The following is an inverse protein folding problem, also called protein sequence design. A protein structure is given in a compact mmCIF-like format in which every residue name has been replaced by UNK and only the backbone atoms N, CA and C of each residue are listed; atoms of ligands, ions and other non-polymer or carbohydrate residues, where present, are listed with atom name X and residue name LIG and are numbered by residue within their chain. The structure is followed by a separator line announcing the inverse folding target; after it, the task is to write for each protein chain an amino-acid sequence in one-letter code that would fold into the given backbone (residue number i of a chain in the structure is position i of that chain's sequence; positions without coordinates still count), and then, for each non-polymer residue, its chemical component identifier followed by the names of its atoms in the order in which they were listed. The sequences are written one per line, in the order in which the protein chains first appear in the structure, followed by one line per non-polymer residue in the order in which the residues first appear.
data_IF_121680682749
#
_entry.id   IF_121680682749
#
_cell.length_a   1.000
_cell.length_b   1.000
_cell.length_c   1.000
_cell.angle_alpha   90.00
_cell.angle_beta   90.00
_cell.angle_gamma   90.00
#
_symmetry.space_group_name_H-M   'P 1'
#
loop_
_entity.id
_entity.type
_entity.pdbx_description
1 polymer ?
#
# COMPACT_ATOMS: atom_id res chain seq x y z
N UNK A 1 -21.04 -11.31 13.63
CA UNK A 1 -20.90 -11.30 12.93
C UNK A 1 -20.15 -11.21 12.58
N UNK A 2 -19.97 -11.49 11.94
CA UNK A 2 -18.66 -11.49 11.03
C UNK A 2 -18.20 -10.71 10.10
N UNK A 3 -17.55 -10.18 10.55
CA UNK A 3 -17.55 -9.45 9.95
C UNK A 3 -16.40 -9.88 8.51
N UNK A 4 -16.48 -9.63 7.46
CA UNK A 4 -15.74 -9.88 6.24
C UNK A 4 -14.49 -9.47 6.95
N UNK A 5 -13.31 -9.49 6.40
CA UNK A 5 -12.75 -8.57 6.69
C UNK A 5 -11.85 -8.64 5.33
N UNK A 6 -11.44 -7.37 4.86
CA UNK A 6 -10.75 -7.40 3.42
C UNK A 6 -9.00 -7.90 3.64
N UNK A 7 -8.32 -8.90 3.39
CA UNK A 7 -6.97 -8.73 3.13
C UNK A 7 -6.41 -7.62 3.16
N UNK A 8 -5.46 -7.93 4.17
CA UNK A 8 -5.03 -6.28 4.56
C UNK A 8 -4.24 -5.83 2.71
N UNK A 9 -3.84 -6.93 2.13
CA UNK A 9 -2.82 -6.51 1.04
C UNK A 9 -4.47 -5.78 0.09
N UNK A 10 -5.01 -6.57 -0.15
CA UNK A 10 -6.68 -6.11 -0.68
C UNK A 10 -6.59 -4.57 -0.39
N UNK A 11 -6.97 -3.95 0.58
CA UNK A 11 -6.79 -2.61 1.14
C UNK A 11 -6.05 -1.95 0.72
N UNK A 12 -4.43 -2.39 0.95
CA UNK A 12 -3.60 -1.29 0.52
C UNK A 12 -3.33 -1.03 -0.40
N UNK A 13 -3.55 -2.07 -1.75
CA UNK A 13 -3.44 -2.15 -3.20
C UNK A 13 -4.38 -1.39 -3.59
N UNK A 14 -5.90 -1.59 -3.14
CA UNK A 14 -7.45 -0.60 -3.45
C UNK A 14 -6.85 1.20 -3.59
N UNK A 15 -6.29 1.23 -1.92
CA UNK A 15 -6.03 2.41 -1.72
C UNK A 15 -4.74 3.02 -2.56
N UNK A 16 -3.78 2.35 -3.24
CA UNK A 16 -3.09 2.91 -4.13
C UNK A 16 -3.27 2.88 -5.44
N UNK A 17 -4.50 2.36 -5.62
CA UNK A 17 -5.27 2.20 -7.10
C UNK A 17 -5.98 3.54 -7.16
N UNK A 18 -6.72 4.07 -5.85
CA UNK A 18 -7.70 5.25 -5.48
C UNK A 18 -6.52 6.50 -6.16
N UNK A 19 -5.17 6.35 -5.81
CA UNK A 19 -4.54 7.29 -5.55
C UNK A 19 -3.69 7.74 -7.00
N UNK A 20 -3.13 6.46 -7.55
CA UNK A 20 -2.42 6.33 -9.00
C UNK A 20 -0.90 6.43 -8.69
N UNK A 21 -0.51 7.53 -7.68
CA UNK A 21 0.32 7.12 -7.02
C UNK A 21 0.39 7.66 -5.64
N UNK A 22 1.45 7.71 -4.62
CA UNK A 22 1.67 8.31 -3.25
C UNK A 22 2.92 7.66 -3.02
N UNK A 23 3.21 8.35 -1.62
CA UNK A 23 4.37 8.17 -1.03
C UNK A 23 3.97 7.27 0.30
N UNK A 24 4.75 6.23 0.74
CA UNK A 24 4.57 5.69 1.84
C UNK A 24 4.42 5.94 3.00
N UNK A 25 5.07 7.11 3.29
CA UNK A 25 4.33 7.85 4.49
C UNK A 25 2.84 8.54 4.36
N UNK A 26 2.38 8.60 2.99
CA UNK A 26 1.06 9.49 2.87
C UNK A 26 -0.08 7.83 2.79
N UNK A 27 0.64 7.12 2.43
CA UNK A 27 -0.26 5.54 2.56
C UNK A 27 -0.45 5.40 3.68
N UNK A 28 0.78 5.36 4.61
CA UNK A 28 0.14 5.02 6.38
C UNK A 28 -0.76 6.36 6.40
N UNK A 29 -0.63 7.04 6.40
CA UNK A 29 -1.31 8.27 7.13
C UNK A 29 -2.81 7.82 6.69
N UNK A 30 -2.97 7.72 5.54
CA UNK A 30 -4.66 7.53 4.98
C UNK A 30 -4.87 6.57 5.81
N UNK A 31 -4.31 5.55 5.78
CA UNK A 31 -4.30 4.01 6.53
C UNK A 31 -5.21 4.21 7.80
N UNK A 32 -4.48 5.25 8.68
CA UNK A 32 -4.43 5.65 9.71
C UNK A 32 -5.96 5.95 10.11
N UNK A 33 -5.74 7.10 9.32
CA UNK A 33 -7.13 7.68 9.36
C UNK A 33 -8.06 7.06 8.89
N UNK A 34 -8.41 5.78 8.62
CA UNK A 34 -9.49 4.88 8.22
C UNK A 34 -9.36 4.07 9.25
N UNK A 35 -8.70 3.97 10.68
CA UNK A 35 -8.96 3.37 11.51
C UNK A 35 -8.23 1.95 10.89
N UNK A 36 -6.88 2.04 10.12
CA UNK A 36 -6.59 0.52 9.88
C UNK A 36 -5.09 0.36 10.32
N UNK A 37 -4.94 -0.61 11.76
CA UNK A 37 -4.00 -0.22 12.44
C UNK A 37 -2.91 -1.30 11.40
N UNK A 38 -1.90 -1.02 11.10
CA UNK A 38 -0.94 -2.00 10.08
C UNK A 38 0.54 -1.48 11.02
N UNK A 39 1.30 -2.38 10.89
CA UNK A 39 2.44 -1.98 11.61
C UNK A 39 3.30 -1.74 10.56
N UNK A 40 4.87 -1.50 10.76
CA UNK A 40 5.63 -1.13 9.92
C UNK A 40 6.12 -2.30 9.08
N UNK A 41 6.80 -3.37 9.83
CA UNK A 41 6.69 -4.39 9.14
C UNK A 41 5.78 -5.18 8.34
N UNK A 42 4.74 -5.08 8.70
CA UNK A 42 3.66 -5.75 8.09
C UNK A 42 3.35 -5.01 6.81
N UNK A 43 3.38 -3.30 6.71
CA UNK A 43 3.44 -2.47 5.39
C UNK A 43 4.44 -2.86 4.71
N UNK A 44 5.80 -2.96 5.29
CA UNK A 44 6.70 -3.26 4.28
C UNK A 44 6.51 -4.66 3.19
N UNK A 45 6.31 -5.68 4.17
CA UNK A 45 5.90 -7.19 3.61
C UNK A 45 5.07 -7.31 2.62
N UNK A 46 3.53 -5.87 2.39
CA UNK A 46 2.14 -5.72 2.23
C UNK A 46 3.47 -5.09 0.74
N UNK A 47 3.81 -4.46 0.63
CA UNK A 47 3.94 -4.07 -0.56
C UNK A 47 5.49 -4.08 -1.96
N UNK A 48 6.36 -4.90 -0.39
CA UNK A 48 6.52 -5.89 -1.19
C UNK A 48 6.13 -6.98 -2.18
N UNK A 49 4.62 -7.76 -1.81
CA UNK A 49 4.11 -8.86 -1.80
C UNK A 49 4.00 -8.46 -3.02
N UNK A 50 3.36 -6.86 -3.18
CA UNK A 50 2.10 -6.02 -4.08
C UNK A 50 2.96 -6.26 -5.64
N UNK A 51 4.36 -5.59 -5.09
CA UNK A 51 5.58 -5.28 -5.67
C UNK A 51 6.02 -6.64 -6.87
N UNK A 52 6.02 -8.00 -5.97
CA UNK A 52 6.32 -9.66 -6.46
C UNK A 52 5.03 -9.55 -7.47
N UNK A 53 4.32 -9.24 -6.85
CA UNK A 53 2.93 -9.65 -7.69
C UNK A 53 2.86 -9.03 -9.02
N UNK A 54 3.79 -7.92 -9.24
CA UNK A 54 3.42 -7.41 -10.46
C UNK A 54 2.36 -5.81 -10.38
N UNK A 55 2.08 -5.72 -9.35
CA UNK A 55 1.01 -4.68 -9.05
C UNK A 55 1.13 -3.55 -8.77
N UNK A 56 2.50 -3.20 -8.59
CA UNK A 56 2.63 -2.00 -7.70
C UNK A 56 4.29 -1.97 -8.29
N UNK A 57 4.74 -0.62 -8.22
CA UNK A 57 5.72 -0.01 -8.58
C UNK A 57 6.15 0.90 -7.39
N UNK A 58 7.52 0.13 -6.71
CA UNK A 58 7.93 1.30 -5.30
C UNK A 58 9.42 1.88 -5.97
N UNK A 59 9.63 3.47 -5.70
CA UNK A 59 10.78 3.62 -6.04
C UNK A 59 11.42 4.57 -5.35
N UNK A 60 12.31 4.60 -4.83
CA UNK A 60 13.02 5.54 -3.62
C UNK A 60 13.03 7.42 -4.42
N UNK A 61 12.37 8.06 -3.86
CA UNK A 61 12.57 9.73 -4.04
C UNK A 61 13.82 9.85 -2.81
N UNK A 62 13.98 9.58 -1.32
CA UNK A 62 15.06 10.01 -0.92
C UNK A 62 15.73 8.92 -0.21
N UNK A 63 16.36 8.72 0.19
CA UNK A 63 16.84 7.41 1.63
C UNK A 63 16.00 7.15 2.29
N UNK A 64 14.59 8.09 2.89
CA UNK A 64 13.72 7.87 3.59
C UNK A 64 12.03 7.59 3.29
N UNK A 65 12.27 8.14 1.88
CA UNK A 65 10.51 8.08 0.92
C UNK A 65 10.79 7.38 -0.18
N UNK A 66 9.83 6.48 -0.56
CA UNK A 66 9.06 5.86 -1.62
C UNK A 66 8.06 6.22 -1.97
N UNK A 67 8.03 6.04 -3.30
CA UNK A 67 6.91 6.64 -4.38
C UNK A 67 5.94 5.29 -4.35
N UNK A 68 5.27 4.84 -4.32
CA UNK A 68 4.22 3.74 -4.80
C UNK A 68 3.19 4.60 -5.74
N UNK A 69 3.28 3.08 -6.73
CA UNK A 69 2.26 3.80 -7.73
C UNK A 69 1.85 2.25 -8.02
N UNK A 70 0.63 2.09 -9.10
CA UNK A 70 0.22 1.00 -9.05
C UNK A 70 0.42 0.95 -10.82
N UNK A 71 0.67 -0.11 -11.15
CA UNK A 71 0.82 -0.34 -12.50
C UNK A 71 -0.37 -0.62 -13.15
N UNK A 72 -0.04 -0.30 -14.81
CA UNK A 72 -1.16 -0.19 -15.65
C UNK A 72 -1.38 -2.14 -15.58
N UNK A 73 -2.61 -2.00 -15.55
CA UNK A 73 -3.51 -3.56 -16.02
C UNK A 73 -3.39 -3.24 -17.61
N UNK A 74 -3.26 -4.74 -17.88
CA UNK A 74 -3.20 -4.66 -19.42
C UNK A 74 -4.32 -5.56 -19.76
#
# INVERSE_FOLDING_TARGET
MNIMKYPLRNLIYERIKQQGNITDGELMNLLAKEGVAVTEPQFNKTLLDLEIYGLIRVGWITKDKRRIEATKES
#
